data_IF_730441183476
#
_entry.id   IF_730441183476
#
_cell.length_a   1.000
_cell.length_b   1.000
_cell.length_c   1.000
_cell.angle_alpha   90.00
_cell.angle_beta   90.00
_cell.angle_gamma   90.00
#
_symmetry.space_group_name_H-M   'P 1'
#
loop_
_entity.id
_entity.type
_entity.pdbx_description
1 polymer ?
#
# COMPACT_ATOMS: atom_id res chain seq x y z
N UNK A 1 -12.50 -38.36 -33.25
CA UNK A 1 -11.76 -37.61 -33.04
C UNK A 1 -12.98 -36.26 -32.98
N UNK A 2 -13.51 -35.61 -31.81
CA UNK A 2 -14.88 -34.51 -31.96
C UNK A 2 -14.42 -33.06 -32.48
N UNK A 3 -15.32 -32.74 -33.43
CA UNK A 3 -15.00 -30.92 -33.82
C UNK A 3 -15.32 -29.94 -32.61
N UNK A 4 -14.62 -29.39 -31.95
CA UNK A 4 -14.90 -28.27 -31.29
C UNK A 4 -15.25 -27.60 -31.75
N UNK A 5 -16.79 -27.00 -32.03
CA UNK A 5 -17.44 -25.82 -32.24
C UNK A 5 -16.93 -24.31 -31.65
N UNK A 6 -16.48 -23.94 -32.73
CA UNK A 6 -15.84 -21.79 -32.66
C UNK A 6 -17.31 -21.51 -32.75
N UNK A 7 -17.63 -20.92 -31.01
CA UNK A 7 -18.55 -20.56 -31.09
C UNK A 7 -18.22 -18.97 -30.75
N UNK A 8 -18.68 -18.12 -32.07
CA UNK A 8 -17.98 -16.93 -32.12
C UNK A 8 -19.24 -16.06 -31.00
N UNK A 9 -17.87 -14.83 -30.68
CA UNK A 9 -18.54 -14.05 -29.66
C UNK A 9 -19.84 -12.96 -30.40
N UNK A 10 -21.12 -12.18 -29.37
CA UNK A 10 -21.38 -11.16 -30.01
C UNK A 10 -20.96 -9.99 -29.97
N UNK A 11 -20.86 -8.86 -31.10
CA UNK A 11 -19.64 -7.98 -31.08
C UNK A 11 -20.87 -6.57 -30.36
N UNK A 12 -20.22 -6.09 -29.50
CA UNK A 12 -21.52 -4.69 -28.98
C UNK A 12 -21.16 -3.70 -30.11
N UNK A 13 -22.19 -2.54 -29.86
CA UNK A 13 -22.64 -1.71 -30.61
C UNK A 13 -21.74 -0.09 -30.52
N UNK A 14 -21.22 -0.23 -29.13
CA UNK A 14 -20.46 1.03 -29.08
C UNK A 14 -18.81 1.38 -28.99
N UNK A 15 -18.30 0.50 -29.89
CA UNK A 15 -16.63 -0.07 -30.17
C UNK A 15 -16.16 1.47 -30.82
N UNK A 16 -15.46 2.10 -29.75
CA UNK A 16 -14.50 3.28 -30.09
C UNK A 16 -13.95 3.11 -31.90
N UNK A 17 -13.53 3.95 -32.16
CA UNK A 17 -13.49 4.25 -33.81
C UNK A 17 -11.96 3.47 -34.22
N UNK A 18 -11.16 2.81 -33.60
CA UNK A 18 -9.62 2.15 -33.36
C UNK A 18 -9.62 0.71 -32.95
N UNK A 19 -11.03 0.27 -33.56
CA UNK A 19 -11.07 -1.81 -32.44
C UNK A 19 -10.71 -2.39 -33.53
N UNK A 20 -9.73 -1.84 -34.28
CA UNK A 20 -9.55 -2.77 -35.60
C UNK A 20 -7.80 -2.89 -35.07
N UNK A 21 -7.19 -2.19 -34.43
CA UNK A 21 -5.72 -2.57 -33.41
C UNK A 21 -5.80 -3.24 -32.48
N UNK A 22 -6.29 -4.23 -32.39
CA UNK A 22 -5.86 -4.92 -31.47
C UNK A 22 -6.10 -6.19 -32.00
N UNK A 23 -4.35 -6.75 -32.26
CA UNK A 23 -4.46 -8.16 -33.00
C UNK A 23 -4.81 -9.00 -32.22
N UNK A 24 -4.98 -10.04 -32.88
CA UNK A 24 -5.34 -11.16 -32.08
C UNK A 24 -4.01 -12.32 -32.13
N UNK A 25 -2.81 -11.22 -32.08
CA UNK A 25 -1.08 -11.29 -31.89
C UNK A 25 -0.47 -10.48 -31.65
N UNK A 26 -0.42 -9.62 -32.17
CA UNK A 26 0.67 -8.62 -32.08
C UNK A 26 0.28 -7.67 -30.96
N UNK A 27 -0.81 -7.46 -30.06
CA UNK A 27 -1.01 -6.79 -29.10
C UNK A 27 -0.64 -7.46 -27.60
N UNK A 28 -1.18 -9.31 -28.17
CA UNK A 28 -0.13 -9.84 -26.68
C UNK A 28 1.14 -9.66 -27.14
N UNK A 29 1.78 -9.81 -28.31
CA UNK A 29 3.58 -9.32 -28.26
C UNK A 29 3.96 -8.17 -27.68
N UNK A 30 2.99 -7.10 -27.63
CA UNK A 30 3.19 -6.07 -27.22
C UNK A 30 2.73 -5.98 -25.40
N UNK A 31 1.42 -6.78 -24.74
CA UNK A 31 1.62 -7.34 -23.49
C UNK A 31 2.21 -7.95 -23.05
N UNK A 32 3.21 -8.47 -24.03
CA UNK A 32 4.64 -9.33 -23.14
C UNK A 32 5.56 -8.28 -23.03
N UNK A 33 5.91 -7.60 -23.80
CA UNK A 33 7.17 -6.39 -23.90
C UNK A 33 7.01 -5.42 -22.64
N UNK A 34 5.83 -5.32 -22.78
CA UNK A 34 5.13 -3.80 -22.29
C UNK A 34 4.39 -3.93 -20.74
N UNK A 35 4.54 -5.30 -20.55
CA UNK A 35 3.19 -5.71 -19.56
C UNK A 35 1.72 -5.21 -19.77
N UNK A 36 1.32 -5.60 -18.57
CA UNK A 36 -0.57 -4.96 -18.66
C UNK A 36 -0.62 -3.74 -17.98
N UNK A 37 -1.47 -2.67 -18.92
CA UNK A 37 -1.65 -1.13 -18.33
C UNK A 37 -2.91 -0.87 -18.20
N UNK A 38 -3.55 -0.56 -16.98
CA UNK A 38 -4.89 -0.70 -16.82
C UNK A 38 -5.69 0.38 -17.41
N UNK A 39 -6.59 0.55 -18.41
CA UNK A 39 -7.58 1.22 -19.22
C UNK A 39 -8.53 2.18 -18.14
N UNK A 40 -9.01 1.92 -17.43
CA UNK A 40 -10.21 2.82 -16.93
C UNK A 40 -9.36 3.34 -15.84
N UNK A 41 -8.48 2.86 -15.53
CA UNK A 41 -7.58 3.45 -13.97
C UNK A 41 -6.33 4.18 -13.83
N UNK A 42 -6.03 5.51 -13.61
CA UNK A 42 -4.61 5.52 -13.83
C UNK A 42 -3.73 5.21 -12.62
N UNK A 43 -2.65 5.22 -12.63
CA UNK A 43 -1.94 4.57 -11.24
C UNK A 43 -0.88 5.66 -10.99
N UNK A 44 -1.32 6.86 -11.31
CA UNK A 44 -0.72 8.16 -11.66
C UNK A 44 -1.08 9.59 -10.07
N UNK A 45 -2.04 8.59 -9.24
CA UNK A 45 -3.22 9.02 -8.45
C UNK A 45 -1.98 9.01 -7.40
N UNK A 46 -1.12 7.98 -7.38
CA UNK A 46 -0.44 7.49 -6.31
C UNK A 46 0.65 8.21 -5.73
N UNK A 47 1.30 9.42 -6.20
CA UNK A 47 2.31 10.34 -6.10
C UNK A 47 1.41 11.86 -4.99
N UNK A 48 0.15 11.78 -4.79
CA UNK A 48 -0.94 12.62 -3.70
C UNK A 48 -0.15 12.42 -2.77
N UNK A 49 -0.01 11.44 -2.03
CA UNK A 49 1.05 11.21 -0.56
C UNK A 49 2.36 11.51 -0.24
N UNK A 50 2.94 11.66 -1.65
CA UNK A 50 4.31 12.35 -1.52
C UNK A 50 4.14 13.84 -1.53
N UNK A 51 3.44 14.41 -2.44
CA UNK A 51 3.16 15.58 -2.51
C UNK A 51 3.08 16.16 -1.19
N UNK A 52 1.89 15.62 -0.65
CA UNK A 52 1.49 16.16 1.05
C UNK A 52 2.45 15.89 2.08
N UNK A 53 3.65 14.80 1.81
CA UNK A 53 4.61 14.47 1.98
C UNK A 53 5.52 15.04 2.22
N UNK A 54 6.20 16.19 1.10
CA UNK A 54 6.44 16.83 0.88
C UNK A 54 6.19 17.67 1.68
N UNK A 55 5.10 19.04 1.29
CA UNK A 55 4.61 19.69 1.73
C UNK A 55 4.27 20.03 3.54
N UNK A 56 4.14 19.08 3.89
CA UNK A 56 4.16 18.74 5.18
C UNK A 56 5.65 18.83 5.66
N UNK A 57 6.63 17.87 5.41
CA UNK A 57 7.97 17.76 5.73
C UNK A 57 8.92 19.65 5.46
N UNK A 58 8.49 20.42 4.75
CA UNK A 58 8.87 21.64 4.63
C UNK A 58 7.76 22.47 5.40
N UNK A 59 6.72 22.66 5.62
CA UNK A 59 6.59 23.65 6.13
C UNK A 59 7.21 23.23 8.03
N UNK A 60 7.38 21.76 8.07
CA UNK A 60 8.28 21.59 9.42
C UNK A 60 9.03 22.14 9.42
N UNK A 61 10.04 22.38 8.58
CA UNK A 61 11.19 22.77 8.16
C UNK A 61 11.28 24.19 8.68
N UNK A 62 10.65 24.91 7.94
CA UNK A 62 10.14 26.25 8.46
C UNK A 62 9.46 26.50 9.07
N UNK A 63 8.96 25.93 10.05
CA UNK A 63 8.29 25.76 11.20
C UNK A 63 9.13 25.68 12.92
N UNK A 64 10.48 24.82 12.31
CA UNK A 64 11.65 24.80 12.84
C UNK A 64 12.55 26.00 12.96
N UNK A 65 12.80 26.64 11.97
CA UNK A 65 13.51 28.06 11.79
C UNK A 65 12.91 29.08 12.00
N UNK A 66 11.57 29.47 11.97
CA UNK A 66 10.66 30.30 12.71
C UNK A 66 10.60 30.12 13.99
N UNK A 67 10.71 29.19 14.72
CA UNK A 67 10.70 28.83 15.86
C UNK A 67 12.01 28.78 17.12
N UNK A 68 12.86 28.62 15.98
CA UNK A 68 14.39 28.40 16.60
C UNK A 68 14.58 28.86 17.74
N UNK A 69 14.56 29.97 18.37
CA UNK A 69 15.10 31.12 19.44
C UNK A 69 13.81 30.24 20.65
N UNK A 70 12.79 29.69 20.28
CA UNK A 70 11.77 29.17 21.07
C UNK A 70 12.42 27.86 22.01
N UNK A 71 13.15 26.90 20.85
CA UNK A 71 13.77 25.55 20.98
C UNK A 71 14.31 25.42 22.81
N UNK A 72 14.54 24.79 23.34
CA UNK A 72 15.50 24.81 24.07
C UNK A 72 17.19 24.80 23.58
N UNK A 73 17.88 25.11 24.60
CA UNK A 73 19.05 24.50 24.61
C UNK A 73 19.91 23.52 24.28
N UNK A 74 18.85 22.67 25.18
CA UNK A 74 19.45 21.21 25.49
C UNK A 74 17.81 20.09 24.77
N UNK A 75 18.58 19.24 23.82
CA UNK A 75 17.63 18.27 23.37
C UNK A 75 17.90 17.24 23.53
N UNK A 76 16.23 16.27 23.64
CA UNK A 76 16.72 15.19 23.82
C UNK A 76 17.16 14.09 22.19
N UNK A 77 18.28 13.76 22.90
CA UNK A 77 18.86 12.75 21.92
C UNK A 77 18.49 11.41 22.05
N UNK A 78 17.95 10.84 23.49
CA UNK A 78 17.50 8.83 23.16
C UNK A 78 16.60 9.23 24.31
N UNK A 79 15.30 8.50 24.28
CA UNK A 79 14.28 8.48 24.93
C UNK A 79 14.43 6.36 25.59
N UNK A 80 14.29 6.49 27.15
CA UNK A 80 14.37 5.00 27.32
C UNK A 80 13.08 4.72 27.16
N UNK A 81 12.47 3.07 27.18
CA UNK A 81 11.49 2.34 27.24
C UNK A 81 10.48 3.09 28.68
N UNK A 82 10.84 3.75 29.56
CA UNK A 82 10.10 4.30 30.27
C UNK A 82 9.73 5.88 30.05
N UNK A 83 10.05 6.53 29.17
CA UNK A 83 9.71 7.95 28.28
C UNK A 83 9.98 8.46 28.84
N UNK A 84 11.40 8.28 29.59
CA UNK A 84 12.24 9.42 30.61
C UNK A 84 13.77 9.51 29.57
N UNK A 85 14.35 10.92 29.55
CA UNK A 85 15.17 11.48 28.30
C UNK A 85 16.70 11.05 28.93
N UNK A 86 16.95 9.85 28.57
CA UNK A 86 18.20 9.05 28.64
C UNK A 86 19.71 9.77 28.50
N UNK A 87 19.32 10.62 27.76
CA UNK A 87 20.35 11.61 26.73
C UNK A 87 20.13 12.44 26.17
N UNK A 88 20.84 13.72 26.40
CA UNK A 88 20.46 15.14 25.76
C UNK A 88 21.96 15.25 25.40
N UNK A 89 21.61 16.32 24.61
CA UNK A 89 22.52 17.32 23.48
C UNK A 89 22.25 18.58 23.58
N UNK A 90 23.32 19.31 22.89
CA UNK A 90 23.33 20.59 22.38
C UNK A 90 21.91 21.24 21.00
N UNK A 91 21.53 22.38 21.20
CA UNK A 91 20.68 22.44 20.19
C UNK A 91 21.72 22.83 19.07
N UNK A 92 21.65 21.90 18.37
CA UNK A 92 22.18 22.03 16.90
C UNK A 92 20.69 21.76 15.57
N UNK A 93 21.63 22.28 14.62
CA UNK A 93 20.30 21.72 13.21
C UNK A 93 20.20 20.10 12.98
N UNK A 94 21.13 19.56 13.49
CA UNK A 94 21.41 18.49 13.34
C UNK A 94 20.48 17.69 14.52
N UNK A 95 20.86 18.12 15.43
CA UNK A 95 20.29 17.20 16.88
C UNK A 95 18.21 17.80 16.38
N UNK A 96 17.79 18.97 16.66
CA UNK A 96 16.26 19.47 16.51
C UNK A 96 15.88 18.58 15.20
N UNK A 97 16.22 18.79 13.82
CA UNK A 97 15.77 18.22 12.83
C UNK A 97 15.62 16.66 12.52
N UNK A 98 17.12 16.07 13.58
CA UNK A 98 16.90 14.63 12.80
C UNK A 98 15.59 13.58 12.83
N UNK A 99 14.60 13.87 13.97
CA UNK A 99 13.13 13.18 13.67
C UNK A 99 12.95 13.56 12.30
N UNK A 100 12.84 14.82 11.63
CA UNK A 100 11.68 15.09 10.78
C UNK A 100 13.36 14.46 9.52
N UNK A 101 14.11 14.86 9.12
CA UNK A 101 14.96 14.70 8.66
C UNK A 101 15.63 13.47 8.09
N UNK A 102 15.82 12.44 8.86
CA UNK A 102 15.94 11.47 8.90
C UNK A 102 14.57 9.88 8.94
N UNK A 103 13.87 10.50 10.30
CA UNK A 103 12.38 9.43 10.22
C UNK A 103 12.13 9.74 8.57
N UNK A 104 10.64 11.61 8.93
CA UNK A 104 10.28 11.39 7.85
C UNK A 104 11.00 11.24 6.68
N UNK A 105 12.60 11.98 6.51
CA UNK A 105 12.83 12.06 5.05
C UNK A 105 13.13 10.70 4.36
N UNK A 106 13.59 9.47 5.20
CA UNK A 106 13.52 8.03 4.70
C UNK A 106 12.23 7.68 4.67
N UNK A 107 10.76 8.03 5.17
CA UNK A 107 9.92 7.56 4.68
C UNK A 107 9.77 8.28 3.67
N UNK A 108 9.41 9.72 3.03
CA UNK A 108 9.55 10.28 2.18
C UNK A 108 9.98 9.85 0.74
N UNK A 109 11.24 9.05 0.93
CA UNK A 109 12.50 8.23 -0.35
C UNK A 109 11.44 6.98 -0.35
N UNK A 110 11.04 6.20 1.12
CA UNK A 110 10.84 5.10 1.04
C UNK A 110 9.15 5.10 0.04
N UNK A 111 8.46 6.31 0.00
CA UNK A 111 7.08 6.12 -0.41
C UNK A 111 7.43 6.85 -2.02
N UNK A 112 8.64 7.75 -2.29
CA UNK A 112 8.96 7.70 -3.96
C UNK A 112 9.24 6.86 -4.39
N UNK A 113 10.06 5.91 -3.60
CA UNK A 113 11.08 4.63 -4.47
C UNK A 113 10.15 3.57 -4.34
N UNK A 114 8.88 2.95 -3.66
CA UNK A 114 7.96 2.23 -4.16
C UNK A 114 6.76 2.98 -5.27
N UNK A 115 6.35 4.55 -5.32
CA UNK A 115 5.80 4.95 -6.46
C UNK A 115 6.94 4.78 -7.95
N UNK A 116 7.92 4.67 -7.87
CA UNK A 116 8.82 5.00 -9.37
C UNK A 116 9.52 3.32 -9.39
N UNK A 117 9.12 2.12 -8.60
CA UNK A 117 9.12 1.05 -8.68
C UNK A 117 8.02 0.62 -9.46
N UNK A 118 6.35 0.88 -8.67
CA UNK A 118 5.36 0.84 -9.34
C UNK A 118 5.24 1.38 -10.22
N UNK A 119 6.16 2.55 -11.05
CA UNK A 119 5.78 2.86 -12.48
C UNK A 119 6.59 2.14 -13.63
N UNK A 120 7.06 1.39 -13.60
CA UNK A 120 8.27 0.33 -14.08
C UNK A 120 7.59 -1.31 -14.12
N UNK A 121 7.18 -1.60 -12.62
CA UNK A 121 6.67 -2.80 -12.86
C UNK A 121 5.03 -3.19 -13.46
N UNK A 122 4.96 -3.89 -14.06
CA UNK A 122 4.19 -4.03 -15.04
C UNK A 122 3.53 -5.39 -14.53
N UNK A 123 2.31 -5.59 -14.46
CA UNK A 123 1.71 -7.82 -14.82
C UNK A 123 1.94 -8.01 -16.22
N UNK A 124 2.79 -9.23 -16.21
CA UNK A 124 3.39 -9.69 -17.35
C UNK A 124 2.38 -11.34 -17.26
N UNK A 125 2.37 -11.55 -18.35
CA UNK A 125 2.18 -12.65 -18.69
C UNK A 125 3.07 -14.20 -17.96
N UNK A 126 2.61 -15.18 -17.43
CA UNK A 126 3.36 -16.02 -16.84
C UNK A 126 4.06 -16.92 -18.55
N UNK A 127 5.16 -16.98 -18.22
CA UNK A 127 6.03 -17.46 -19.45
C UNK A 127 5.55 -19.14 -19.66
N UNK A 128 4.91 -19.57 -20.53
CA UNK A 128 4.49 -20.94 -20.42
C UNK A 128 3.01 -21.12 -20.38
N UNK A 129 2.19 -19.86 -20.23
CA UNK A 129 0.98 -20.06 -20.61
C UNK A 129 0.23 -19.64 -21.46
N UNK A 130 -0.54 -20.69 -22.14
CA UNK A 130 -1.23 -20.69 -23.57
C UNK A 130 -2.10 -18.71 -23.36
N UNK A 131 -1.57 -18.47 -24.44
CA UNK A 131 -2.80 -16.85 -24.87
C UNK A 131 -4.32 -17.15 -24.48
N UNK A 132 -4.98 -17.57 -23.39
CA UNK A 132 -6.20 -17.51 -23.07
C UNK A 132 -6.38 -15.80 -22.80
N UNK A 133 -7.70 -15.52 -22.73
CA UNK A 133 -8.73 -14.79 -21.64
C UNK A 133 -8.74 -14.89 -21.23
N UNK A 134 -8.51 -16.53 -19.96
CA UNK A 134 -8.41 -16.61 -18.83
C UNK A 134 -6.92 -15.73 -18.02
N UNK A 135 -5.80 -15.61 -19.08
CA UNK A 135 -4.56 -15.32 -18.33
C UNK A 135 -4.65 -13.59 -18.34
N UNK A 136 -5.73 -12.79 -18.97
CA UNK A 136 -5.81 -11.38 -18.57
C UNK A 136 -6.66 -11.33 -17.43
N UNK A 137 -7.47 -12.11 -17.12
CA UNK A 137 -8.01 -12.01 -16.28
C UNK A 137 -7.30 -11.65 -14.60
N UNK A 138 -6.50 -12.87 -14.81
CA UNK A 138 -5.53 -12.70 -13.75
C UNK A 138 -4.36 -11.38 -13.77
N UNK A 139 -4.24 -10.86 -14.73
CA UNK A 139 -2.87 -10.03 -14.88
C UNK A 139 -4.22 -8.45 -14.43
N UNK A 140 -5.35 -8.47 -14.91
CA UNK A 140 -6.15 -7.11 -14.25
C UNK A 140 -6.09 -7.17 -13.12
N UNK A 141 -6.57 -8.46 -12.13
CA UNK A 141 -6.49 -8.42 -10.50
C UNK A 141 -5.31 -8.24 -9.97
N UNK A 142 -3.68 -8.76 -10.87
CA UNK A 142 -2.77 -8.77 -9.73
C UNK A 142 -2.44 -6.93 -10.22
N UNK A 143 -2.60 -5.96 -10.84
CA UNK A 143 -2.59 -4.83 -11.60
C UNK A 143 -3.69 -4.14 -10.33
N UNK A 144 -4.79 -4.27 -10.17
CA UNK A 144 -5.53 -4.06 -9.62
C UNK A 144 -5.03 -3.96 -7.78
N UNK A 145 -4.90 -5.26 -7.50
CA UNK A 145 -4.05 -5.66 -5.98
C UNK A 145 -2.96 -4.58 -5.85
N UNK A 146 -2.18 -4.81 -6.87
CA UNK A 146 -0.42 -4.39 -6.08
C UNK A 146 -1.14 -2.83 -6.42
N UNK A 147 -1.86 -2.31 -7.19
CA UNK A 147 -2.45 -0.38 -7.19
C UNK A 147 -2.92 -0.35 -5.58
N UNK A 148 -3.70 -1.04 -5.63
CA UNK A 148 -4.58 -0.59 -3.69
C UNK A 148 -3.63 -1.04 -2.54
N UNK A 149 -2.49 -1.64 -2.61
CA UNK A 149 -1.65 -2.21 -2.24
C UNK A 149 -0.71 -0.90 -1.46
N UNK A 150 -0.42 -0.50 -2.98
CA UNK A 150 1.10 0.37 -2.49
C UNK A 150 0.22 2.10 -2.27
N UNK A 151 -0.91 1.89 -3.00
CA UNK A 151 -1.69 3.20 -2.55
C UNK A 151 -1.89 3.19 -0.95
N UNK A 152 -2.47 2.65 -0.30
CA UNK A 152 -2.61 2.11 0.68
C UNK A 152 -1.81 2.39 1.65
N UNK A 153 -0.79 1.62 1.46
CA UNK A 153 0.82 1.80 2.35
C UNK A 153 1.31 3.22 2.13
N UNK A 154 1.35 3.49 1.12
CA UNK A 154 1.48 5.19 1.23
C UNK A 154 0.99 6.10 1.70
N UNK A 155 -0.30 6.09 1.70
CA UNK A 155 -0.88 6.93 2.58
C UNK A 155 -0.99 6.99 4.10
N UNK A 156 -0.61 5.07 4.54
CA UNK A 156 -0.34 5.09 5.43
C UNK A 156 1.11 5.42 6.49
N UNK A 157 1.92 5.47 5.66
CA UNK A 157 3.27 6.03 5.49
C UNK A 157 3.14 7.39 5.72
N UNK A 158 2.28 8.24 5.09
CA UNK A 158 2.19 9.63 5.21
C UNK A 158 1.60 10.06 6.59
N UNK A 159 0.77 8.77 6.87
CA UNK A 159 0.36 9.40 8.82
C UNK A 159 1.47 8.77 9.59
N UNK A 160 2.56 8.24 9.25
CA UNK A 160 3.48 7.99 10.38
C UNK A 160 4.68 9.38 10.13
N UNK A 161 4.76 10.15 8.82
CA UNK A 161 5.17 11.27 8.60
C UNK A 161 4.72 12.61 9.07
N UNK A 162 3.56 12.43 8.65
CA UNK A 162 2.65 13.71 9.59
C UNK A 162 3.05 13.42 11.34
N UNK A 163 2.83 12.10 11.86
CA UNK A 163 3.23 12.18 13.19
C UNK A 163 4.60 12.58 13.46
N UNK A 164 5.40 11.86 13.11
CA UNK A 164 7.09 12.40 13.63
C UNK A 164 6.99 14.04 13.35
N UNK A 165 6.70 14.32 12.42
CA UNK A 165 6.54 15.85 12.02
C UNK A 165 5.69 16.89 13.31
N UNK A 166 4.27 16.59 13.52
CA UNK A 166 3.54 16.85 14.56
C UNK A 166 4.24 16.82 16.11
N UNK A 167 5.01 15.43 16.11
CA UNK A 167 5.60 15.62 17.86
C UNK A 167 6.22 16.61 17.97
N UNK A 168 7.06 17.21 16.97
CA UNK A 168 8.37 18.00 17.10
C UNK A 168 7.72 19.24 17.61
N UNK A 169 6.55 19.99 16.95
CA UNK A 169 5.95 21.04 17.55
C UNK A 169 5.72 21.26 18.61
N UNK A 170 5.11 20.74 19.78
CA UNK A 170 4.47 20.68 21.01
C UNK A 170 6.20 21.05 21.80
N UNK A 171 7.23 19.56 21.35
CA UNK A 171 8.31 20.05 22.31
C UNK A 171 9.41 21.12 21.81
N UNK A 172 9.32 21.64 20.83
CA UNK A 172 9.53 22.84 20.44
C UNK A 172 8.74 23.80 21.40
N UNK A 173 7.52 23.84 21.37
CA UNK A 173 7.08 25.15 22.07
C UNK A 173 7.10 24.97 23.63
N UNK A 174 6.94 24.00 24.19
CA UNK A 174 6.39 23.38 25.99
C UNK A 174 7.89 22.82 26.45
N UNK A 175 8.60 22.50 25.70
CA UNK A 175 10.02 22.10 25.84
C UNK A 175 9.84 19.95 25.89
N UNK A 176 11.11 19.87 26.47
CA UNK A 176 10.97 17.95 26.15
C UNK A 176 10.32 17.31 27.06
N UNK A 177 9.54 18.01 28.59
CA UNK A 177 9.11 17.44 29.81
C UNK A 177 7.47 17.00 29.85
N UNK A 178 7.50 17.65 28.87
CA UNK A 178 5.49 17.28 28.67
C UNK A 178 5.51 15.93 28.05
N UNK A 179 4.52 14.94 28.57
CA UNK A 179 4.42 13.65 27.74
C UNK A 179 4.35 13.65 26.82
N UNK A 180 5.59 12.78 25.77
CA UNK A 180 5.53 12.97 24.33
C UNK A 180 3.97 12.26 23.67
N UNK A 181 3.46 12.97 23.10
CA UNK A 181 1.97 12.34 22.36
C UNK A 181 2.14 11.22 21.27
N UNK A 182 3.00 10.49 21.91
CA UNK A 182 3.32 8.97 21.76
C UNK A 182 2.12 7.90 21.41
N UNK A 183 0.97 8.26 21.68
CA UNK A 183 -0.49 7.85 21.50
C UNK A 183 -0.75 8.30 19.42
N UNK A 184 -0.41 9.34 19.07
CA UNK A 184 -0.23 9.64 17.60
C UNK A 184 0.28 8.69 17.20
N UNK A 185 0.99 7.70 17.56
CA UNK A 185 1.75 6.28 16.70
C UNK A 185 0.61 5.25 16.93
N UNK A 186 -0.18 5.32 17.63
CA UNK A 186 -1.37 4.49 17.91
C UNK A 186 -2.32 5.19 16.61
N UNK A 187 -2.86 6.08 16.32
CA UNK A 187 -3.38 6.76 15.21
C UNK A 187 -2.82 5.99 13.43
N UNK A 188 -1.56 6.49 13.37
CA UNK A 188 -0.69 5.98 12.54
C UNK A 188 -0.79 4.32 12.05
N UNK A 189 -0.44 3.60 13.29
CA UNK A 189 -0.53 2.24 12.84
C UNK A 189 -1.67 1.46 12.70
N UNK A 190 -3.13 2.40 13.53
CA UNK A 190 -3.96 2.25 12.83
C UNK A 190 -4.60 2.17 11.14
N UNK A 191 -3.68 3.29 10.80
CA UNK A 191 -4.02 3.82 9.35
C UNK A 191 -3.28 2.89 8.24
N UNK A 192 -1.99 2.00 9.10
CA UNK A 192 -2.13 0.32 8.15
C UNK A 192 -2.74 -0.54 8.09
N UNK A 193 -3.83 -0.92 9.13
CA UNK A 193 -4.87 -1.40 9.41
C UNK A 193 -5.99 -1.26 8.31
N UNK A 194 -6.52 0.04 8.62
CA UNK A 194 -7.77 0.74 8.46
C UNK A 194 -7.79 0.75 6.83
N UNK A 195 -6.80 1.42 6.18
CA UNK A 195 -6.36 1.78 5.12
C UNK A 195 -6.37 0.69 3.82
N UNK A 196 -6.00 -0.17 4.07
CA UNK A 196 -6.07 -1.51 3.32
C UNK A 196 -7.34 -1.98 3.19
N UNK A 197 -8.08 -2.09 4.42
CA UNK A 197 -9.30 -2.86 3.85
C UNK A 197 -10.32 -1.97 3.75
N UNK A 198 -10.34 -0.35 3.98
CA UNK A 198 -11.04 0.04 3.42
C UNK A 198 -11.14 0.03 1.74
N UNK A 199 -9.44 0.65 1.29
CA UNK A 199 -8.78 0.47 -0.23
C UNK A 199 -9.43 -0.82 -1.30
N UNK A 200 -8.97 -1.82 -0.12
CA UNK A 200 -8.95 -2.80 -0.40
C UNK A 200 -10.63 -3.90 -1.33
N UNK A 201 -11.38 -2.98 -0.40
CA UNK A 201 -13.25 -3.04 -1.26
C UNK A 201 -13.04 -2.68 -2.64
N UNK A 202 -12.67 -1.62 -3.32
CA UNK A 202 -12.33 -1.48 -4.54
C UNK A 202 -11.68 -2.37 -5.24
N UNK A 203 -10.73 -2.87 -5.06
CA UNK A 203 -10.31 -3.95 -5.57
C UNK A 203 -11.07 -4.97 -7.01
N UNK A 204 -12.11 -4.87 -6.37
CA UNK A 204 -13.03 -6.17 -6.81
C UNK A 204 -14.02 -5.16 -7.90
N UNK A 205 -14.51 -3.74 -7.87
CA UNK A 205 -15.23 -2.83 -8.61
C UNK A 205 -14.14 -2.82 -9.65
N UNK A 206 -12.78 -2.30 -9.24
CA UNK A 206 -12.05 -2.37 -10.44
C UNK A 206 -11.72 -3.39 -11.47
N UNK A 207 -11.69 -4.34 -10.96
CA UNK A 207 -11.11 -5.58 -11.67
C UNK A 207 -12.65 -5.66 -12.51
N UNK A 208 -13.65 -5.49 -12.15
CA UNK A 208 -15.42 -5.97 -13.10
C UNK A 208 -15.20 -4.90 -14.12
N UNK A 209 -14.68 -3.46 -13.41
CA UNK A 209 -15.23 -2.24 -14.55
C UNK A 209 -13.95 -2.36 -15.85
N UNK A 210 -12.64 -2.65 -15.75
CA UNK A 210 -11.85 -2.97 -16.73
C UNK A 210 -12.28 -4.40 -18.04
N UNK A 211 -12.71 -5.48 -16.87
CA UNK A 211 -12.98 -6.45 -18.02
C UNK A 211 -14.23 -6.09 -18.48
N UNK A 212 -15.61 -4.92 -18.05
CA UNK A 212 -16.32 -4.50 -18.71
C UNK A 212 -16.17 -3.72 -19.70
N UNK A 213 -15.25 -2.97 -19.26
CA UNK A 213 -14.58 -2.26 -20.21
C UNK A 213 -13.68 -2.89 -21.50
N UNK A 214 -13.12 -3.90 -21.69
CA UNK A 214 -12.36 -4.87 -22.49
C UNK A 214 -13.23 -5.27 -23.08
N UNK A 215 -14.58 -5.45 -22.49
CA UNK A 215 -15.88 -6.38 -23.25
C UNK A 215 -15.15 -8.07 -23.24
N UNK A 216 -14.14 -8.43 -22.46
CA UNK A 216 -13.73 -9.91 -21.90
C UNK A 216 -14.88 -10.73 -21.08
N UNK A 217 -15.29 -12.07 -21.83
CA UNK A 217 -15.95 -12.44 -20.94
C UNK A 217 -15.24 -13.07 -19.66
N UNK A 218 -16.14 -13.40 -19.30
CA UNK A 218 -15.74 -14.07 -17.49
C UNK A 218 -15.47 -15.59 -17.69
N UNK A 219 -14.28 -16.56 -18.20
CA UNK A 219 -14.18 -17.75 -18.56
C UNK A 219 -14.51 -18.40 -17.03
N UNK A 220 -14.72 -19.84 -17.49
CA UNK A 220 -14.86 -20.37 -15.82
C UNK A 220 -14.03 -20.43 -14.76
N UNK A 221 -12.87 -20.84 -15.59
CA UNK A 221 -11.51 -20.60 -14.56
C UNK A 221 -10.80 -19.01 -14.03
N UNK A 222 -10.97 -17.60 -15.17
CA UNK A 222 -11.21 -16.45 -13.93
C UNK A 222 -11.99 -16.19 -13.42
N UNK A 223 -13.48 -16.57 -13.11
CA UNK A 223 -14.30 -16.18 -12.27
C UNK A 223 -14.35 -17.36 -10.92
N UNK A 224 -14.06 -18.71 -11.21
CA UNK A 224 -13.14 -19.08 -10.04
C UNK A 224 -11.94 -18.69 -9.37
N UNK A 225 -11.12 -18.77 -9.76
CA UNK A 225 -9.88 -17.45 -9.22
C UNK A 225 -10.47 -16.07 -8.55
N UNK A 226 -11.72 -15.13 -9.48
CA UNK A 226 -11.74 -14.22 -8.42
C UNK A 226 -12.49 -14.46 -7.30
N UNK A 227 -13.34 -15.63 -7.14
CA UNK A 227 -14.03 -16.34 -6.42
C UNK A 227 -12.95 -16.66 -5.06
N UNK A 228 -11.57 -17.31 -5.12
CA UNK A 228 -11.17 -17.58 -4.46
C UNK A 228 -10.26 -16.59 -4.12
N UNK A 229 -9.70 -15.51 -4.50
CA UNK A 229 -9.74 -14.20 -3.80
C UNK A 229 -10.44 -13.45 -3.52
N UNK A 230 -10.43 -13.50 -2.00
CA UNK A 230 -11.23 -12.71 -1.11
C UNK A 230 -11.21 -11.04 -0.43
N UNK A 231 -9.82 -11.13 -0.42
CA UNK A 231 -9.17 -9.39 0.13
C UNK A 231 -8.09 -9.33 -0.42
N UNK A 232 -8.12 -8.36 -1.35
CA UNK A 232 -6.35 -7.63 -1.37
C UNK A 232 -5.30 -8.90 -1.92
N UNK A 233 -4.33 -9.32 -0.83
CA UNK A 233 -3.63 -10.51 -0.95
C UNK A 233 -3.82 -12.15 -0.62
N UNK A 234 -5.67 -12.04 0.50
CA UNK A 234 -5.69 -13.22 0.61
C UNK A 234 -6.55 -14.46 0.19
N UNK A 235 -6.08 -15.13 -0.12
CA UNK A 235 -6.90 -16.58 -0.84
C UNK A 235 -7.89 -17.16 -0.19
N UNK A 236 -8.90 -17.91 -0.44
CA UNK A 236 -9.71 -18.42 0.12
C UNK A 236 -10.17 -19.84 -0.75
N UNK A 237 -9.28 -20.72 -0.95
CA UNK A 237 -9.33 -22.29 -1.72
C UNK A 237 -9.01 -23.30 -0.81
N UNK A 238 -10.35 -24.05 -0.49
CA UNK A 238 -9.68 -25.67 0.07
C UNK A 238 -9.02 -26.20 -0.43
N UNK A 239 -8.64 -26.46 -1.51
CA UNK A 239 -8.20 -27.28 -2.69
C UNK A 239 -6.85 -27.00 -2.57
N UNK A 240 -6.67 -25.71 -2.37
CA UNK A 240 -5.23 -24.90 -2.36
C UNK A 240 -4.45 -25.33 -1.15
N UNK A 241 -2.90 -24.79 -1.37
CA UNK A 241 -2.04 -25.03 -0.08
C UNK A 241 -2.06 -24.20 0.50
N UNK A 242 -1.30 -24.23 1.85
CA UNK A 242 -1.24 -23.32 2.74
C UNK A 242 -0.57 -21.80 2.25
N UNK A 243 0.31 -21.67 1.40
CA UNK A 243 1.23 -21.19 0.91
C UNK A 243 1.31 -20.74 -0.92
N UNK A 244 0.48 -19.78 -1.25
CA UNK A 244 0.22 -19.35 -3.05
C UNK A 244 1.30 -18.31 -3.44
N UNK A 245 2.10 -19.25 -4.46
CA UNK A 245 2.93 -18.68 -4.53
C UNK A 245 1.78 -17.00 -6.11
N UNK A 246 2.72 -15.84 -5.64
CA UNK A 246 1.72 -15.19 -6.66
C UNK A 246 2.83 -15.62 -8.06
N UNK A 247 2.25 -15.52 -8.99
CA UNK A 247 2.52 -15.79 -10.21
C UNK A 247 3.74 -15.14 -11.01
N UNK A 248 3.63 -14.17 -10.76
CA UNK A 248 4.60 -12.63 -10.97
C UNK A 248 4.66 -11.76 -9.70
N UNK A 249 5.92 -11.02 -9.51
CA UNK A 249 7.19 -12.13 -9.36
C UNK A 249 7.02 -13.56 -8.46
N UNK A 250 7.14 -14.32 -8.89
CA UNK A 250 7.37 -15.68 -8.35
C UNK A 250 8.40 -15.83 -7.11
N UNK A 251 8.44 -14.96 -6.35
CA UNK A 251 9.18 -14.87 -5.36
C UNK A 251 8.37 -14.07 -3.78
N UNK A 252 6.88 -14.00 -4.43
CA UNK A 252 6.13 -13.38 -3.54
C UNK A 252 5.10 -14.79 -3.27
N UNK A 253 4.66 -14.76 -2.01
CA UNK A 253 3.71 -15.46 -1.53
C UNK A 253 2.26 -14.90 -0.71
N UNK A 254 1.41 -15.35 -0.58
CA UNK A 254 0.04 -15.30 -0.15
C UNK A 254 0.26 -16.29 0.47
N UNK A 255 -1.04 -16.29 1.98
CA UNK A 255 -1.58 -17.10 2.77
C UNK A 255 -2.97 -17.65 1.98
N UNK A 256 -2.92 -19.26 2.84
CA UNK A 256 -4.56 -19.58 2.23
C UNK A 256 -5.32 -19.31 3.50
N UNK A 257 -6.19 -18.46 3.75
CA UNK A 257 -7.62 -18.46 4.67
C UNK A 257 -8.07 -19.33 4.54
N UNK A 258 -8.74 -20.68 3.70
CA UNK A 258 -9.07 -21.97 4.11
C UNK A 258 -8.72 -22.26 4.91
N UNK A 259 -7.31 -22.42 4.77
CA UNK A 259 -6.74 -23.54 5.84
C UNK A 259 -6.86 -22.72 7.44
N UNK A 260 -7.15 -23.74 9.02
CA UNK A 260 -6.91 -23.37 9.57
C UNK A 260 -5.63 -22.32 10.12
N UNK A 261 -4.65 -23.11 10.06
CA UNK A 261 -3.33 -22.23 10.34
C UNK A 261 -2.94 -20.65 9.28
N UNK A 262 -3.76 -20.75 8.00
CA UNK A 262 -3.93 -19.59 7.24
C UNK A 262 -4.94 -18.49 7.83
N UNK A 263 -5.36 -19.02 8.77
CA UNK A 263 -6.80 -17.66 9.73
C UNK A 263 -6.10 -17.15 10.68
N UNK A 264 -5.19 -18.38 11.25
CA UNK A 264 -4.57 -18.17 12.56
C UNK A 264 -3.15 -16.70 11.98
N UNK A 265 -3.16 -16.80 11.09
CA UNK A 265 -1.67 -16.30 10.71
C UNK A 265 -2.38 -15.19 10.34
N UNK A 266 -3.47 -15.08 9.87
CA UNK A 266 -3.99 -14.00 8.72
C UNK A 266 -4.30 -12.68 9.89
N UNK A 267 -5.42 -13.60 11.14
CA UNK A 267 -5.87 -12.88 12.17
C UNK A 267 -4.90 -12.38 13.18
N UNK A 268 -3.76 -13.55 13.39
CA UNK A 268 -2.80 -12.90 14.45
C UNK A 268 -2.11 -11.55 13.78
N UNK A 269 -2.12 -11.33 12.47
CA UNK A 269 -0.99 -10.48 12.47
C UNK A 269 -2.06 -8.74 12.71
N UNK A 270 -3.35 -9.05 12.39
CA UNK A 270 -4.40 -8.07 12.46
C UNK A 270 -4.36 -7.93 13.84
N UNK A 271 -4.63 -8.83 14.44
CA UNK A 271 -4.90 -8.99 16.09
C UNK A 271 -3.49 -8.42 16.47
N UNK A 272 -2.36 -8.24 16.03
CA UNK A 272 -1.20 -8.02 16.59
C UNK A 272 -1.28 -6.47 16.47
N UNK A 273 -1.34 -6.18 14.98
CA UNK A 273 -1.19 -4.83 14.86
C UNK A 273 -2.24 -3.83 15.64
N UNK A 274 -3.47 -4.05 15.35
CA UNK A 274 -4.76 -3.84 16.35
C UNK A 274 -4.15 -3.60 18.06
N UNK A 275 -3.90 -4.70 18.84
CA UNK A 275 -3.59 -4.87 20.26
C UNK A 275 -2.57 -3.16 20.35
N UNK A 276 -1.53 -3.22 18.92
CA UNK A 276 -0.31 -2.07 19.39
C UNK A 276 -0.54 -0.89 19.29
N UNK A 277 -1.78 -1.03 18.34
CA UNK A 277 -2.17 0.50 18.17
C UNK A 277 -2.90 0.87 19.50
N UNK A 278 -3.95 0.00 19.97
CA UNK A 278 -4.18 0.32 20.98
C UNK A 278 -3.90 0.30 22.57
N UNK A 279 -2.68 -0.46 22.71
CA UNK A 279 -1.59 0.53 23.89
C UNK A 279 -1.15 1.09 23.48
N UNK A 280 -0.41 1.46 21.96
CA UNK A 280 0.14 2.93 21.75
C UNK A 280 -1.03 4.38 22.19
N UNK A 281 -2.35 4.08 21.88
CA UNK A 281 -3.60 5.09 22.20
C UNK A 281 -4.13 4.92 23.53
N UNK A 282 -3.75 3.76 24.32
CA UNK A 282 -3.69 3.69 26.09
C UNK A 282 -2.78 4.55 26.46
N UNK A 283 -1.76 4.67 25.93
CA UNK A 283 -0.62 5.28 26.40
C UNK A 283 -0.79 6.46 27.29
N UNK A 284 -1.44 7.78 27.50
CA UNK A 284 -1.80 8.27 28.09
C UNK A 284 -2.73 8.09 29.63
N UNK A 285 -3.23 7.40 29.19
CA UNK A 285 -3.58 6.99 30.38
C UNK A 285 -2.67 5.59 31.30
N UNK A 286 -2.57 4.78 30.58
CA UNK A 286 -1.41 3.62 31.24
C UNK A 286 -0.52 4.48 32.14
N UNK A 287 0.45 5.90 31.08
CA UNK A 287 1.09 6.44 32.13
C UNK A 287 0.93 7.84 31.85
N UNK A 288 0.43 8.40 32.74
CA UNK A 288 -0.43 9.57 33.06
C UNK A 288 0.98 10.84 33.53
N UNK A 289 1.42 11.38 32.54
CA UNK A 289 2.12 12.56 32.75
C UNK A 289 2.22 12.99 34.23
N UNK A 290 2.91 12.76 34.77
CA UNK A 290 3.90 13.29 36.11
C UNK A 290 3.91 14.81 36.23
#
# INVERSE_FOLDING_TARGET
>A
MSQASRTQLPVPADRPKSSDDLPTGAWLTELHEDGYRPFTWSSRSGWVPVGIGVVVLVATLLMAGAMWDRIPDQVPLHTGADGQVTRWGEKTVTNVLMAPLVGGGAILLSMAIMLAVMSVSRSRPSTGVVQDAESLGTMIRQAATMTVIMRSLSWSLLAFLVVICALEIPRWISGYHAASPVWLFGLATLAVVVLPVLMGRQVRPMIEQELAALAVPLGPGTGRELHAWRFVTVVDDPDAPLWIPFDIPRSNYTVNIAKPAGKVLAAGLVLFLLTLAGFLLLTPVLFPAQ
#
